data_IF_963436289823
#
_entry.id   IF_963436289823
#
_cell.length_a   1.000
_cell.length_b   1.000
_cell.length_c   1.000
_cell.angle_alpha   90.00
_cell.angle_beta   90.00
_cell.angle_gamma   90.00
#
_symmetry.space_group_name_H-M   'P 1'
#
loop_
_entity.id
_entity.type
_entity.pdbx_description
1 polymer ?
#
# COMPACT_ATOMS: atom_id res chain seq x y z
N UNK A 1 12.50 -1.57 -7.07
CA UNK A 1 12.35 -2.61 -5.99
C UNK A 1 11.93 -2.13 -5.10
N UNK A 2 11.29 -3.27 -4.47
CA UNK A 2 10.17 -2.86 -3.41
C UNK A 2 11.13 -2.95 -2.17
N UNK A 3 10.85 -2.09 -1.44
CA UNK A 3 11.66 -2.63 -0.01
C UNK A 3 11.36 -3.52 0.86
N UNK A 4 12.33 -4.35 1.42
CA UNK A 4 11.83 -5.02 2.88
C UNK A 4 11.02 -4.88 3.70
N UNK A 5 11.16 -3.71 4.13
CA UNK A 5 9.97 -3.33 5.60
C UNK A 5 8.66 -3.27 4.25
N UNK A 6 8.44 -2.96 2.86
CA UNK A 6 7.10 -3.33 2.15
C UNK A 6 6.73 -4.79 2.12
N UNK A 7 7.82 -5.04 1.51
CA UNK A 7 7.63 -6.67 1.17
C UNK A 7 7.36 -6.81 2.98
N UNK A 8 7.26 -6.98 3.94
CA UNK A 8 7.26 -7.55 5.35
C UNK A 8 6.02 -6.99 5.27
N UNK A 9 5.58 -5.65 5.39
CA UNK A 9 4.12 -5.28 5.31
C UNK A 9 3.24 -5.83 4.53
N UNK A 10 3.61 -6.62 2.82
CA UNK A 10 2.35 -7.30 2.47
C UNK A 10 2.86 -8.12 2.66
N UNK A 11 3.76 -9.14 3.16
CA UNK A 11 3.57 -10.78 3.59
C UNK A 11 2.69 -10.33 5.02
N UNK A 12 2.68 -9.39 5.80
CA UNK A 12 1.96 -9.17 7.02
C UNK A 12 0.58 -8.77 6.92
N UNK A 13 0.27 -8.97 5.41
CA UNK A 13 -1.06 -8.81 5.12
C UNK A 13 -1.88 -7.69 4.29
N UNK A 14 -0.75 -6.68 4.23
CA UNK A 14 -1.44 -5.65 3.39
C UNK A 14 -1.09 -5.29 1.58
N UNK A 15 -2.06 -4.49 1.30
CA UNK A 15 -2.18 -4.86 -0.08
C UNK A 15 -0.69 -3.96 -0.71
N UNK A 16 -0.16 -4.68 -2.17
CA UNK A 16 1.04 -4.40 -2.76
C UNK A 16 0.08 -3.51 -4.35
N UNK A 17 0.89 -2.76 -5.04
CA UNK A 17 0.84 -1.81 -6.10
C UNK A 17 1.67 -2.85 -6.79
N UNK A 18 1.37 -3.14 -8.30
CA UNK A 18 1.94 -3.60 -9.27
C UNK A 18 2.18 -2.56 -9.92
N UNK A 19 3.77 -2.87 -10.82
CA UNK A 19 4.55 -1.64 -11.75
C UNK A 19 3.51 -1.26 -12.39
N UNK A 20 2.49 -1.51 -13.05
CA UNK A 20 1.51 -1.56 -13.77
C UNK A 20 0.08 -0.43 -13.02
N UNK A 21 0.26 -0.25 -11.78
CA UNK A 21 -0.87 -0.02 -11.06
C UNK A 21 -2.20 -0.53 -10.55
N UNK A 22 -2.02 -1.62 -10.97
CA UNK A 22 -2.92 -2.81 -9.96
C UNK A 22 -2.86 -3.26 -8.65
N UNK A 23 -3.74 -3.18 -8.04
CA UNK A 23 -4.15 -3.41 -6.73
C UNK A 23 -3.49 -5.01 -6.74
N UNK A 24 -2.27 -5.48 -5.85
CA UNK A 24 -1.98 -7.16 -5.58
C UNK A 24 -2.12 -7.34 -4.14
N UNK A 25 -1.94 -8.79 -3.95
CA UNK A 25 -2.12 -8.80 -2.75
C UNK A 25 -1.37 -10.32 -2.25
N UNK A 26 -0.70 -10.59 -1.41
CA UNK A 26 0.39 -11.56 -1.47
C UNK A 26 -0.37 -12.86 -0.46
N UNK A 27 -0.83 -14.14 -1.01
CA UNK A 27 -1.71 -15.21 -1.04
C UNK A 27 -0.64 -16.40 0.53
N UNK A 28 0.82 -16.17 -0.05
CA UNK A 28 1.44 -17.44 0.41
C UNK A 28 2.45 -17.64 -0.39
N UNK A 29 3.27 -18.94 0.20
CA UNK A 29 4.49 -19.13 -0.53
C UNK A 29 3.94 -20.31 -1.14
N UNK A 30 4.01 -20.96 -2.42
CA UNK A 30 4.32 -21.94 -3.35
C UNK A 30 5.16 -23.14 -2.87
N UNK A 31 4.82 -23.90 -2.73
CA UNK A 31 5.95 -25.26 -2.90
C UNK A 31 6.77 -25.28 -4.08
N UNK A 32 8.02 -25.44 -4.61
CA UNK A 32 8.59 -25.75 -5.65
C UNK A 32 9.71 -25.65 -5.97
N UNK A 33 10.67 -26.38 -6.59
CA UNK A 33 12.09 -26.38 -7.10
C UNK A 33 12.26 -24.78 -7.75
N UNK A 34 11.36 -23.83 -7.65
CA UNK A 34 11.76 -22.81 -8.86
C UNK A 34 11.96 -21.87 -7.64
N UNK A 35 12.55 -20.75 -8.53
CA UNK A 35 12.57 -19.28 -7.49
C UNK A 35 11.03 -18.29 -7.30
N UNK A 36 10.36 -18.72 -8.12
CA UNK A 36 9.22 -17.88 -8.16
C UNK A 36 8.11 -18.97 -7.27
N UNK A 37 8.11 -18.49 -6.17
CA UNK A 37 7.63 -19.24 -4.84
C UNK A 37 6.42 -18.54 -4.17
N UNK A 38 6.51 -16.99 -4.47
CA UNK A 38 5.34 -16.02 -4.13
C UNK A 38 4.20 -15.97 -4.92
N UNK A 39 3.41 -16.11 -4.63
CA UNK A 39 1.78 -16.18 -4.62
C UNK A 39 1.36 -14.75 -4.49
N UNK A 40 0.82 -14.12 -5.70
CA UNK A 40 -0.17 -12.95 -5.78
C UNK A 40 -1.47 -12.82 -6.31
N UNK A 41 -2.20 -12.46 -5.91
CA UNK A 41 -3.40 -11.69 -6.76
C UNK A 41 -3.48 -10.67 -6.98
N UNK A 42 -4.13 -10.40 -8.38
CA UNK A 42 -4.27 -8.87 -8.64
C UNK A 42 -5.59 -8.76 -9.24
N UNK A 43 -5.92 -7.86 -8.62
CA UNK A 43 -7.61 -6.54 -8.65
C UNK A 43 -7.52 -5.82 -9.51
N UNK A 44 -8.88 -6.03 -10.37
CA UNK A 44 -9.49 -4.69 -11.28
C UNK A 44 -10.05 -3.57 -10.41
N UNK A 45 -10.27 -2.79 -11.00
CA UNK A 45 -10.87 -1.66 -10.74
C UNK A 45 -12.37 -1.66 -9.66
N UNK A 46 -12.62 -2.98 -10.13
CA UNK A 46 -14.17 -2.99 -9.33
C UNK A 46 -13.94 -4.33 -7.72
N UNK A 47 -12.48 -4.26 -7.67
CA UNK A 47 -11.90 -5.28 -6.84
C UNK A 47 -12.18 -6.72 -6.83
N UNK A 48 -12.60 -7.35 -8.12
CA UNK A 48 -12.05 -8.50 -8.20
C UNK A 48 -10.86 -9.15 -8.78
N UNK A 49 -10.78 -10.32 -8.35
CA UNK A 49 -9.55 -10.75 -8.85
C UNK A 49 -9.34 -11.52 -10.29
N UNK A 50 -8.46 -10.49 -11.08
CA UNK A 50 -8.24 -10.77 -12.42
C UNK A 50 -7.26 -11.89 -13.35
N UNK A 51 -6.33 -11.44 -12.30
CA UNK A 51 -5.18 -12.54 -12.29
C UNK A 51 -4.32 -13.20 -11.20
N UNK A 52 -3.72 -13.91 -11.59
CA UNK A 52 -2.82 -14.49 -10.76
C UNK A 52 -1.27 -14.87 -10.94
N UNK A 53 0.06 -14.30 -10.38
CA UNK A 53 1.25 -14.25 -11.11
C UNK A 53 2.16 -15.16 -9.49
N UNK A 54 2.88 -15.53 -10.49
CA UNK A 54 3.93 -16.13 -9.12
C UNK A 54 5.55 -15.39 -9.27
N UNK A 55 5.54 -14.94 -8.28
CA UNK A 55 7.05 -13.94 -8.24
C UNK A 55 8.03 -14.49 -7.31
N UNK A 56 9.41 -13.93 -7.63
CA UNK A 56 10.18 -14.56 -6.59
C UNK A 56 10.54 -13.78 -5.33
N UNK A 57 11.44 -14.04 -4.73
CA UNK A 57 11.40 -13.16 -3.48
C UNK A 57 11.31 -11.71 -3.55
N UNK A 58 12.08 -11.15 -4.57
CA UNK A 58 12.06 -9.99 -5.06
C UNK A 58 10.80 -9.06 -5.74
N UNK A 59 9.79 -10.12 -5.92
CA UNK A 59 8.85 -9.38 -5.81
C UNK A 59 8.47 -9.18 -7.89
N UNK A 60 9.39 -9.87 -8.17
CA UNK A 60 9.63 -10.07 -9.26
C UNK A 60 9.12 -11.27 -10.44
N UNK A 61 7.82 -11.13 -11.34
CA UNK A 61 7.82 -11.42 -12.55
C UNK A 61 8.70 -12.26 -13.50
N UNK A 62 9.54 -11.62 -13.86
CA UNK A 62 10.74 -12.36 -14.45
C UNK A 62 12.14 -11.63 -14.15
N UNK A 63 13.30 -12.53 -13.95
CA UNK A 63 14.52 -11.45 -13.45
C UNK A 63 15.14 -11.12 -14.65
N UNK A 64 14.83 -11.47 -15.45
CA UNK A 64 16.16 -10.72 -16.68
C UNK A 64 15.63 -9.59 -16.85
N UNK A 65 14.48 -9.26 -16.76
CA UNK A 65 13.68 -7.57 -17.18
C UNK A 65 12.22 -7.18 -16.22
N UNK A 66 12.09 -6.07 -16.41
CA UNK A 66 11.01 -5.63 -15.37
C UNK A 66 9.53 -5.81 -16.05
N UNK A 67 8.87 -6.57 -15.00
CA UNK A 67 7.12 -6.57 -15.91
C UNK A 67 6.03 -6.07 -15.54
N UNK A 68 4.94 -6.18 -15.93
CA UNK A 68 4.40 -5.10 -15.40
C UNK A 68 3.67 -5.82 -14.21
N UNK A 69 3.32 -6.72 -13.76
CA UNK A 69 3.05 -7.46 -12.77
C UNK A 69 4.20 -7.81 -11.84
N UNK A 70 5.25 -7.07 -11.60
CA UNK A 70 6.17 -6.66 -10.47
C UNK A 70 5.52 -6.09 -9.45
N UNK A 71 5.48 -6.36 -8.03
CA UNK A 71 5.12 -5.66 -6.85
C UNK A 71 6.32 -4.97 -6.41
N UNK A 72 5.82 -3.19 -6.45
CA UNK A 72 6.65 -2.47 -7.03
C UNK A 72 6.15 -1.59 -5.27
N UNK A 73 5.43 -1.79 -4.62
CA UNK A 73 5.01 -0.85 -3.61
C UNK A 73 3.94 -1.48 -2.51
N UNK A 74 3.16 -0.82 -1.95
CA UNK A 74 2.11 -0.65 -0.84
C UNK A 74 1.14 -0.26 -1.61
N UNK A 75 -0.29 -0.64 -1.40
CA UNK A 75 -1.73 -0.10 -1.76
C UNK A 75 -2.27 0.98 -1.24
N UNK A 76 -1.52 1.02 -0.14
CA UNK A 76 -2.38 2.04 0.88
C UNK A 76 -2.99 3.15 0.58
N UNK A 77 -2.59 3.77 -0.09
CA UNK A 77 -2.87 5.27 -0.57
C UNK A 77 -3.05 5.58 -2.44
N UNK A 78 -3.72 4.23 -2.94
CA UNK A 78 -4.03 4.63 -4.10
C UNK A 78 -4.95 6.00 -5.20
N UNK A 79 -3.56 6.79 -5.74
CA UNK A 79 -4.60 8.16 -5.46
C UNK A 79 -5.42 7.96 -7.19
N UNK A 80 -6.77 9.01 -6.43
CA UNK A 80 -8.18 8.99 -7.48
C UNK A 80 -7.48 8.87 -8.45
N UNK A 81 -8.17 8.50 -9.59
CA UNK A 81 -7.66 8.75 -11.06
C UNK A 81 -8.12 10.36 -11.10
N UNK A 82 -7.55 11.35 -12.30
CA UNK A 82 -7.48 12.46 -12.84
C UNK A 82 -8.45 13.00 -13.22
N UNK A 83 -9.48 13.52 -12.11
CA UNK A 83 -11.26 13.47 -12.95
C UNK A 83 -11.04 15.12 -13.14
N UNK A 84 -11.24 16.03 -14.59
CA UNK A 84 -11.37 17.21 -14.68
C UNK A 84 -12.60 17.81 -14.01
N UNK A 85 -13.55 17.36 -14.11
CA UNK A 85 -14.76 18.12 -13.78
C UNK A 85 -14.70 18.00 -12.26
N UNK A 86 -13.99 17.24 -11.16
CA UNK A 86 -14.12 17.93 -10.10
C UNK A 86 -12.76 18.61 -9.90
N UNK A 87 -11.49 18.63 -10.03
CA UNK A 87 -10.51 19.73 -10.77
C UNK A 87 -11.38 20.76 -10.58
N UNK A 88 -11.85 20.99 -12.08
CA UNK A 88 -13.03 22.29 -12.29
C UNK A 88 -13.75 23.14 -10.95
N UNK A 89 -14.45 22.01 -10.59
CA UNK A 89 -15.45 22.28 -9.37
C UNK A 89 -14.60 23.09 -8.36
N UNK A 90 -13.10 22.80 -8.08
CA UNK A 90 -12.20 23.14 -7.09
C UNK A 90 -11.55 22.31 -6.16
N UNK A 91 -11.98 20.62 -6.61
CA UNK A 91 -11.00 20.23 -5.95
C UNK A 91 -9.84 19.98 -6.52
N UNK A 92 -8.71 19.93 -5.21
CA UNK A 92 -7.13 19.93 -5.83
C UNK A 92 -6.75 18.40 -6.08
N UNK A 93 -5.69 18.90 -7.27
CA UNK A 93 -5.17 17.65 -7.33
C UNK A 93 -3.46 17.40 -7.27
N UNK A 94 -3.13 15.71 -7.34
CA UNK A 94 -1.88 15.64 -6.70
C UNK A 94 -1.09 15.40 -8.44
N UNK A 95 0.05 16.06 -8.32
CA UNK A 95 1.31 16.15 -9.37
C UNK A 95 2.23 15.30 -9.16
N UNK A 96 2.64 14.73 -10.65
CA UNK A 96 3.75 13.62 -10.22
C UNK A 96 4.60 14.08 -9.19
N UNK A 97 5.15 14.65 -9.17
CA UNK A 97 6.17 15.21 -8.07
C UNK A 97 5.71 15.25 -6.97
N UNK A 98 4.35 14.98 -6.11
CA UNK A 98 3.90 14.87 -5.37
C UNK A 98 3.23 16.46 -4.41
N UNK A 99 3.58 17.52 -5.31
CA UNK A 99 2.66 18.96 -4.96
C UNK A 99 1.38 18.92 -5.34
N UNK A 100 0.44 19.58 -4.67
CA UNK A 100 -0.94 20.04 -4.43
C UNK A 100 -0.79 20.90 -5.75
N UNK A 101 -1.74 21.04 -6.56
CA UNK A 101 -2.11 21.95 -7.98
C UNK A 101 -3.79 21.84 -7.60
N UNK A 102 -4.21 22.96 -8.66
CA UNK A 102 -5.91 23.60 -8.80
C UNK A 102 -5.43 23.67 -10.29
N UNK A 103 -6.69 23.32 -10.77
CA UNK A 103 -7.04 23.75 -12.07
C UNK A 103 -8.50 24.49 -11.85
N UNK A 104 -8.26 25.98 -12.58
CA UNK A 104 -9.16 27.06 -12.46
C UNK A 104 -9.81 26.48 -13.73
N UNK A 105 -9.64 27.12 -14.92
CA UNK A 105 -10.33 27.25 -15.81
C UNK A 105 -9.81 26.32 -17.48
N UNK A 106 -10.64 25.96 -18.41
CA UNK A 106 -10.18 25.61 -19.45
C UNK A 106 -10.38 26.62 -20.34
N UNK A 107 -9.49 27.29 -21.34
CA UNK A 107 -9.32 28.25 -22.43
C UNK A 107 -10.57 27.80 -23.35
N UNK A 108 -10.65 28.92 -23.79
CA UNK A 108 -11.89 29.15 -24.84
C UNK A 108 -12.13 28.20 -25.87
N UNK A 109 -12.52 27.48 -27.42
CA UNK A 109 -12.69 26.85 -27.89
C UNK A 109 -11.52 27.52 -29.10
N UNK A 110 -11.46 28.74 -28.90
CA UNK A 110 -10.38 29.83 -30.21
C UNK A 110 -8.71 29.39 -29.20
N UNK A 111 -8.64 29.04 -28.53
CA UNK A 111 -7.28 28.91 -28.34
C UNK A 111 -6.82 27.59 -28.87
N UNK A 112 -5.64 27.48 -29.54
CA UNK A 112 -5.04 26.18 -30.28
C UNK A 112 -3.78 25.98 -29.72
N UNK A 113 -3.63 26.04 -28.57
CA UNK A 113 -2.17 25.61 -27.99
C UNK A 113 -2.59 24.47 -27.40
N UNK A 114 -1.57 23.62 -26.94
CA UNK A 114 -1.68 22.24 -26.29
C UNK A 114 -2.16 21.90 -24.89
N UNK A 115 -1.89 22.88 -24.34
CA UNK A 115 -2.46 22.89 -23.07
C UNK A 115 -3.57 23.81 -22.40
N UNK A 116 -4.73 23.60 -22.55
CA UNK A 116 -6.11 24.67 -22.36
C UNK A 116 -6.40 24.73 -21.53
N UNK A 117 -6.01 23.54 -20.37
CA UNK A 117 -6.46 23.54 -18.67
C UNK A 117 -5.18 24.53 -18.03
N UNK A 118 -5.77 25.64 -17.30
CA UNK A 118 -4.93 26.81 -16.76
C UNK A 118 -5.29 26.21 -15.22
N UNK A 119 -4.23 26.80 -14.51
CA UNK A 119 -3.89 26.84 -12.61
C UNK A 119 -3.12 27.13 -12.12
N UNK A 120 -2.87 26.37 -10.83
CA UNK A 120 -1.76 26.97 -10.08
C UNK A 120 -0.86 25.81 -9.02
N UNK A 121 0.11 25.67 -9.27
CA UNK A 121 0.87 25.23 -8.09
C UNK A 121 1.17 25.78 -6.92
N UNK A 122 0.48 24.84 -5.61
CA UNK A 122 1.33 25.38 -4.75
C UNK A 122 2.66 24.98 -3.97
N UNK A 123 3.76 25.47 -4.02
CA UNK A 123 4.66 25.26 -3.26
C UNK A 123 5.08 25.47 -2.11
N UNK A 124 4.96 23.98 -1.12
CA UNK A 124 5.07 24.38 -0.02
C UNK A 124 6.77 24.67 0.81
N UNK A 125 7.98 24.79 -0.45
CA UNK A 125 9.18 25.50 0.01
C UNK A 125 9.23 26.95 0.42
N UNK A 126 7.96 27.95 1.43
CA UNK A 126 8.02 28.92 1.84
C UNK A 126 8.46 30.18 0.88
N UNK A 127 7.66 30.14 -0.12
CA UNK A 127 7.08 31.47 -0.73
C UNK A 127 5.38 31.15 -0.84
N UNK A 128 5.24 32.62 -0.58
CA UNK A 128 3.37 32.61 -0.73
C UNK A 128 2.64 33.22 -2.26
N UNK A 129 4.09 32.26 -2.98
CA UNK A 129 3.79 32.20 -4.31
C UNK A 129 3.47 31.04 -5.03
N UNK A 130 2.36 31.53 -5.46
CA UNK A 130 1.88 30.07 -6.57
C UNK A 130 2.29 30.13 -7.97
N UNK A 131 2.29 29.37 -8.46
CA UNK A 131 3.58 29.21 -9.59
C UNK A 131 2.37 29.10 -10.69
N UNK A 132 1.94 29.16 -11.79
CA UNK A 132 0.95 29.52 -13.33
C UNK A 132 1.35 28.20 -13.85
N UNK A 133 0.26 27.40 -13.88
CA UNK A 133 1.05 26.26 -14.88
C UNK A 133 -0.38 25.96 -15.70
N UNK A 134 0.17 25.40 -17.07
CA UNK A 134 -1.05 24.80 -17.92
C UNK A 134 -0.94 23.14 -18.30
N UNK A 135 -1.68 22.59 -18.78
CA UNK A 135 -2.01 21.07 -18.56
C UNK A 135 -2.76 20.89 -19.93
N UNK A 136 -2.62 19.61 -20.59
CA UNK A 136 -3.32 19.16 -21.40
C UNK A 136 -4.53 18.71 -21.17
N UNK A 137 -5.58 18.75 -21.97
CA UNK A 137 -7.24 17.83 -20.46
C UNK A 137 -6.76 16.48 -20.12
N UNK A 138 -5.71 15.63 -20.32
CA UNK A 138 -5.85 14.59 -19.46
C UNK A 138 -4.61 14.84 -18.23
N UNK A 139 -4.23 16.32 -18.36
CA UNK A 139 -3.70 16.33 -17.39
C UNK A 139 -1.83 16.09 -17.32
N UNK A 140 -1.17 16.52 -18.84
CA UNK A 140 0.08 16.34 -18.95
C UNK A 140 0.52 17.69 -19.11
N UNK A 141 1.55 17.94 -18.11
CA UNK A 141 2.17 19.51 -18.35
C UNK A 141 3.48 19.80 -19.62
N UNK A 142 3.47 18.40 -20.30
CA UNK A 142 4.54 18.65 -21.49
C UNK A 142 4.70 17.34 -22.60
N UNK A 143 3.97 17.39 -23.93
CA UNK A 143 4.47 16.24 -24.29
C UNK A 143 5.85 16.02 -25.06
N UNK A 144 6.59 16.88 -24.78
CA UNK A 144 8.06 17.01 -25.16
C UNK A 144 9.34 16.51 -24.08
N UNK A 145 9.03 15.77 -22.97
CA UNK A 145 9.65 15.73 -21.84
C UNK A 145 8.86 14.01 -21.15
N UNK A 146 9.72 12.92 -21.27
CA UNK A 146 9.25 11.75 -21.43
C UNK A 146 8.89 11.57 -19.94
N UNK A 147 9.62 12.46 -18.72
CA UNK A 147 8.20 12.41 -17.14
C UNK A 147 8.44 14.15 -17.03
N UNK A 148 7.47 14.63 -17.30
CA UNK A 148 7.22 15.86 -16.65
C UNK A 148 6.74 16.39 -14.93
N UNK A 149 8.06 15.86 -14.40
CA UNK A 149 7.25 16.19 -12.76
C UNK A 149 5.79 17.03 -12.42
N UNK A 150 5.49 17.98 -13.16
CA UNK A 150 4.13 18.55 -13.21
C UNK A 150 3.15 17.93 -13.77
N UNK A 151 3.23 16.76 -14.37
CA UNK A 151 2.05 16.17 -14.78
C UNK A 151 1.00 15.86 -13.73
N UNK A 152 -0.02 16.20 -13.84
CA UNK A 152 -1.13 15.49 -12.80
C UNK A 152 -1.62 14.15 -13.00
N UNK A 153 -1.52 13.39 -12.02
CA UNK A 153 -1.54 11.70 -12.05
C UNK A 153 -2.79 11.46 -11.44
N UNK A 154 -3.51 12.09 -10.51
CA UNK A 154 -4.60 11.82 -9.92
C UNK A 154 -5.12 13.09 -8.89
N UNK A 155 -6.67 13.51 -8.32
CA UNK A 155 -6.97 13.75 -7.65
C UNK A 155 -6.36 14.20 -6.01
N UNK A 156 -6.01 15.17 -5.09
CA UNK A 156 -5.23 14.99 -4.04
C UNK A 156 -6.50 14.85 -3.55
N UNK A 157 -5.37 13.88 -1.87
CA UNK A 157 -6.38 13.04 -1.13
C UNK A 157 -5.53 13.82 0.49
N UNK A 158 -6.25 14.05 1.42
CA UNK A 158 -5.81 14.62 2.34
C UNK A 158 -5.31 13.58 3.37
N UNK A 159 -3.60 13.72 3.39
CA UNK A 159 -3.05 12.21 4.40
C UNK A 159 -4.06 12.54 5.44
N UNK A 160 -4.22 11.50 5.19
CA UNK A 160 -5.43 10.80 6.74
C UNK A 160 -4.24 10.50 7.51
N UNK A 161 -5.10 11.31 9.00
CA UNK A 161 -4.70 10.69 10.39
C UNK A 161 -5.48 9.37 10.87
N UNK A 162 -4.00 8.69 11.07
CA UNK A 162 -3.86 7.39 11.62
C UNK A 162 -5.40 6.72 11.53
N UNK A 163 -5.58 5.61 11.54
CA UNK A 163 -6.85 5.03 11.96
C UNK A 163 -6.94 4.17 13.21
N UNK A 164 -8.54 3.76 13.86
CA UNK A 164 -8.22 3.04 15.02
C UNK A 164 -7.80 2.26 15.22
N UNK A 165 -7.85 1.08 14.14
CA UNK A 165 -7.26 0.02 14.46
C UNK A 165 -5.87 -0.01 14.49
N UNK A 166 -4.93 0.47 14.59
CA UNK A 166 -3.49 1.31 14.81
C UNK A 166 -3.90 1.72 15.76
N UNK A 167 -4.04 2.35 16.51
CA UNK A 167 -4.23 2.04 18.01
C UNK A 167 -4.57 1.49 18.75
N UNK A 168 -5.79 0.46 18.72
CA UNK A 168 -6.11 -0.91 19.34
C UNK A 168 -4.91 -1.42 19.42
N UNK A 169 -3.96 -2.09 18.57
CA UNK A 169 -2.45 -2.45 17.90
C UNK A 169 -1.65 -2.62 19.31
N UNK A 170 -1.23 -0.92 19.80
CA UNK A 170 -0.29 -0.52 20.79
C UNK A 170 -0.19 -1.01 22.01
N UNK A 171 -2.33 -1.15 22.05
CA UNK A 171 -2.35 -1.46 23.85
C UNK A 171 -2.22 -2.52 23.63
N UNK A 172 -1.80 -3.57 23.53
CA UNK A 172 -2.14 -5.44 23.13
C UNK A 172 -0.69 -5.52 23.87
N UNK A 173 -1.25 -6.83 25.26
CA UNK A 173 0.00 -7.06 25.62
C UNK A 173 0.78 -7.86 24.71
N UNK A 174 2.24 -7.77 25.47
CA UNK A 174 3.42 -8.11 24.44
C UNK A 174 3.91 -9.97 24.52
N UNK A 175 3.62 -10.20 23.54
CA UNK A 175 4.19 -11.85 24.24
C UNK A 175 5.71 -11.79 24.81
N UNK A 176 5.59 -13.66 25.43
CA UNK A 176 6.57 -13.69 25.84
C UNK A 176 7.90 -13.98 25.40
N UNK A 177 8.64 -12.99 25.86
CA UNK A 177 10.16 -13.39 25.24
C UNK A 177 11.24 -14.80 25.70
N UNK A 178 10.86 -15.65 26.55
CA UNK A 178 11.26 -17.12 27.01
C UNK A 178 10.51 -17.67 27.27
N UNK A 179 10.74 -19.01 27.30
CA UNK A 179 9.84 -20.23 27.69
C UNK A 179 9.50 -20.12 29.24
N UNK A 180 8.16 -19.72 29.77
CA UNK A 180 8.01 -20.28 30.80
C UNK A 180 6.88 -20.91 31.13
N UNK A 181 6.69 -22.05 32.22
CA UNK A 181 5.36 -22.63 32.80
C UNK A 181 4.34 -22.09 32.37
N UNK A 182 2.98 -22.69 31.85
CA UNK A 182 1.76 -22.17 31.92
C UNK A 182 1.47 -20.94 30.48
N UNK A 183 2.20 -21.08 29.49
CA UNK A 183 2.19 -20.08 28.40
C UNK A 183 1.07 -20.79 27.72
N UNK A 184 0.50 -19.59 26.97
CA UNK A 184 -0.52 -19.84 26.13
C UNK A 184 -0.02 -19.30 24.82
N UNK A 185 -0.51 -20.43 23.33
CA UNK A 185 -0.40 -19.93 22.20
C UNK A 185 -1.29 -19.64 21.18
N UNK A 186 -1.52 -19.06 20.09
CA UNK A 186 -2.19 -18.63 18.98
C UNK A 186 -2.21 -19.41 17.71
N UNK A 187 -3.23 -19.95 17.13
CA UNK A 187 -3.34 -20.45 16.06
C UNK A 187 -4.79 -19.74 15.36
N UNK A 188 -5.19 -20.90 14.05
CA UNK A 188 -6.07 -19.88 13.27
C UNK A 188 -7.36 -20.20 13.65
N UNK A 189 -7.30 -21.33 14.65
CA UNK A 189 -8.69 -21.87 15.75
C UNK A 189 -8.77 -21.02 17.07
N UNK A 190 -8.19 -20.73 17.58
CA UNK A 190 -7.96 -20.12 18.80
C UNK A 190 -6.58 -19.71 19.71
N UNK A 191 -6.94 -19.65 21.06
CA UNK A 191 -5.89 -19.63 21.89
C UNK A 191 -5.58 -21.30 22.51
N UNK A 192 -4.27 -21.70 23.09
CA UNK A 192 -4.85 -22.70 23.69
C UNK A 192 -3.37 -22.85 24.68
N UNK A 193 -3.62 -23.29 26.00
CA UNK A 193 -2.39 -23.95 26.07
C UNK A 193 -1.17 -24.55 26.08
N UNK A 194 0.23 -24.13 26.45
CA UNK A 194 1.29 -24.75 25.63
C UNK A 194 1.05 -26.48 26.58
N UNK A 195 1.97 -27.20 26.00
CA UNK A 195 1.95 -28.66 26.43
C UNK A 195 3.54 -28.26 27.13
N UNK A 196 4.45 -27.25 26.21
CA UNK A 196 5.78 -26.88 27.43
C UNK A 196 6.06 -25.95 28.28
N UNK A 197 6.79 -26.22 29.01
CA UNK A 197 6.80 -24.96 29.99
C UNK A 197 8.40 -24.28 29.98
N UNK A 198 9.46 -24.19 30.72
CA UNK A 198 10.66 -23.10 30.94
C UNK A 198 11.19 -24.08 30.23
N UNK A 199 11.34 -24.97 30.02
CA UNK A 199 12.61 -26.20 29.93
C UNK A 199 12.53 -26.38 27.96
N UNK A 200 10.97 -25.20 27.24
CA UNK A 200 11.19 -25.48 25.90
C UNK A 200 12.81 -24.78 25.25
N UNK A 201 12.77 -25.65 24.73
CA UNK A 201 13.51 -25.27 23.28
C UNK A 201 13.62 -24.08 22.62
N UNK A 202 14.79 -23.33 22.56
CA UNK A 202 14.46 -21.94 22.68
C UNK A 202 13.75 -21.68 20.75
N UNK A 203 14.19 -22.51 20.29
CA UNK A 203 14.16 -23.23 18.72
C UNK A 203 12.43 -23.70 18.64
N UNK A 204 12.33 -24.28 19.31
CA UNK A 204 10.50 -24.38 19.07
C UNK A 204 9.93 -23.14 19.97
N UNK A 205 10.48 -22.41 21.20
CA UNK A 205 9.46 -21.32 21.33
C UNK A 205 9.64 -20.72 20.43
N UNK A 206 10.25 -20.22 19.57
CA UNK A 206 10.41 -19.35 18.45
C UNK A 206 9.73 -19.42 17.32
N UNK A 207 9.04 -20.46 17.41
CA UNK A 207 8.20 -20.85 16.20
C UNK A 207 6.28 -20.34 16.21
N UNK A 208 6.41 -20.06 17.59
CA UNK A 208 5.14 -19.43 17.71
C UNK A 208 5.13 -18.18 18.39
N UNK A 209 4.06 -17.68 18.74
CA UNK A 209 3.65 -16.24 19.82
C UNK A 209 3.04 -17.08 20.93
N UNK A 210 4.00 -16.99 21.93
CA UNK A 210 3.42 -17.31 23.23
C UNK A 210 2.64 -16.23 24.38
N UNK A 211 1.62 -15.92 25.39
CA UNK A 211 1.52 -15.13 26.16
C UNK A 211 1.60 -15.80 27.23
N UNK A 212 1.66 -14.95 28.09
CA UNK A 212 1.69 -15.07 29.76
C UNK A 212 -0.18 -16.23 30.48
N UNK A 213 -0.62 -15.10 29.67
CA UNK A 213 -2.21 -15.56 30.01
C UNK A 213 -3.18 -15.88 28.89
N UNK A 214 -4.59 -16.46 29.02
CA UNK A 214 -4.90 -17.24 27.85
C UNK A 214 -5.95 -15.82 27.28
N UNK A 215 -6.10 -14.68 28.50
CA UNK A 215 -6.89 -13.45 28.32
C UNK A 215 -5.78 -12.53 26.82
N UNK A 216 -4.74 -12.69 27.45
CA UNK A 216 -3.45 -11.83 26.81
C UNK A 216 -3.72 -12.32 25.16
N UNK A 217 -3.63 -13.91 25.07
CA UNK A 217 -3.89 -14.37 23.83
C UNK A 217 -5.33 -14.08 23.50
N UNK A 218 -6.39 -14.10 23.40
CA UNK A 218 -7.90 -13.79 23.17
C UNK A 218 -7.69 -12.03 22.70
N UNK A 219 -7.21 -11.50 23.40
CA UNK A 219 -7.06 -10.08 22.94
C UNK A 219 -6.36 -9.87 21.59
N UNK A 220 -5.31 -10.94 21.42
CA UNK A 220 -4.48 -10.61 20.14
C UNK A 220 -5.84 -11.51 19.19
N UNK A 221 -6.34 -12.99 19.60
CA UNK A 221 -7.31 -13.49 18.37
C UNK A 221 -8.23 -12.84 17.73
N UNK A 222 -9.20 -11.70 18.90
CA UNK A 222 -10.07 -10.57 18.50
C UNK A 222 -9.43 -9.16 17.50
N UNK A 223 -8.27 -8.86 17.97
CA UNK A 223 -7.98 -8.32 16.86
C UNK A 223 -8.02 -8.38 15.81
N UNK A 224 -6.98 -9.52 15.34
CA UNK A 224 -6.80 -10.35 14.00
C UNK A 224 -8.63 -10.78 13.79
N UNK A 225 -9.93 -11.04 14.11
CA UNK A 225 -10.74 -11.81 13.62
C UNK A 225 -11.87 -10.31 12.94
N UNK A 226 -11.51 -9.05 14.19
CA UNK A 226 -12.48 -7.71 13.98
C UNK A 226 -11.49 -7.30 12.55
N UNK A 227 -10.81 -7.32 11.81
CA UNK A 227 -10.22 -7.04 10.56
C UNK A 227 -10.89 -7.86 9.29
N UNK A 228 -11.79 -8.67 9.56
CA UNK A 228 -12.69 -9.39 8.78
C UNK A 228 -13.99 -8.69 8.35
N UNK A 229 -14.17 -7.78 8.93
CA UNK A 229 -16.22 -7.26 8.62
C UNK A 229 -16.04 -6.32 8.18
#
# INVERSE_FOLDING_TARGET
MISEQDKQKIFNGAYGVSRKGYKCKFVGLINGAHSYTHMFVYFNTKGLIFNTEHLNEDFKYHTEFESPEDVVGLWEDKPEPFDLNKALNGEPVMLRNGLKAYVKYVMPPEYKGPYPLSGYILNNKSSDFADRVSWSLEGNFSKYAEHPTHDIISMWKEPHSEPESVKSIRNLPASLTKPQDGMYYLNECGVYPSAYGKEMDINIFNQRVYFASEQDGRDWFNAMKNTHK
#
